data_IF_035185088982
#
_entry.id   IF_035185088982
#
_cell.length_a   1.000
_cell.length_b   1.000
_cell.length_c   1.000
_cell.angle_alpha   90.00
_cell.angle_beta   90.00
_cell.angle_gamma   90.00
#
_symmetry.space_group_name_H-M   'P 1'
#
loop_
_entity.id
_entity.type
_entity.pdbx_description
1 polymer ?
#
# COMPACT_ATOMS: atom_id res chain seq x y z
N UNK A 1 -13.16 -5.62 21.48
CA UNK A 1 -13.21 -5.77 20.21
C UNK A 1 -11.88 -5.59 19.59
N UNK A 2 -11.10 -6.65 20.08
CA UNK A 2 -9.63 -6.89 19.69
C UNK A 2 -9.72 -7.84 18.97
N UNK A 3 -9.63 -7.60 17.09
CA UNK A 3 -9.64 -9.10 16.77
C UNK A 3 -8.40 -8.91 15.94
N UNK A 4 -7.45 -8.55 16.89
CA UNK A 4 -6.06 -8.66 16.55
C UNK A 4 -5.96 -10.60 17.28
N UNK A 5 -6.20 -10.76 16.07
CA UNK A 5 -6.10 -12.61 16.19
C UNK A 5 -4.70 -13.08 16.05
N UNK A 6 -4.05 -13.94 16.27
CA UNK A 6 -2.55 -14.51 16.47
C UNK A 6 -2.51 -15.46 15.28
N UNK A 7 -1.93 -14.60 14.50
CA UNK A 7 -0.68 -14.97 13.73
C UNK A 7 -1.05 -14.87 11.99
N UNK A 8 -0.40 -13.56 11.88
CA UNK A 8 0.19 -12.56 10.40
C UNK A 8 -0.49 -11.63 9.95
N UNK A 9 -0.03 -10.25 10.08
CA UNK A 9 -0.40 -9.72 9.52
C UNK A 9 -1.24 -9.31 8.10
N UNK A 10 -2.20 -8.84 7.73
CA UNK A 10 -2.83 -8.66 6.42
C UNK A 10 -2.04 -7.69 5.67
N UNK A 11 -1.33 -7.91 4.96
CA UNK A 11 -0.69 -7.04 4.08
C UNK A 11 -0.93 -6.77 2.57
N UNK A 12 -0.99 -5.72 1.88
CA UNK A 12 -1.44 -5.38 0.17
C UNK A 12 -0.15 -5.71 -0.49
N UNK A 13 -0.50 -6.63 -1.68
CA UNK A 13 1.08 -6.44 -2.67
C UNK A 13 0.45 -5.16 -3.51
N UNK A 14 1.36 -4.74 -3.89
CA UNK A 14 1.46 -4.17 -5.10
C UNK A 14 1.49 -3.86 -6.29
N UNK A 15 2.35 -5.02 -6.19
CA UNK A 15 2.77 -5.80 -7.56
C UNK A 15 1.77 -7.06 -8.12
N UNK A 16 1.18 -7.35 -7.22
CA UNK A 16 0.00 -8.46 -7.65
C UNK A 16 -1.24 -8.20 -7.15
N UNK A 17 -1.76 -6.83 -6.62
CA UNK A 17 -2.87 -6.56 -6.40
C UNK A 17 -3.65 -7.12 -5.42
N UNK A 18 -3.16 -7.90 -4.88
CA UNK A 18 -4.16 -8.63 -3.69
C UNK A 18 -3.90 -8.85 -2.45
N UNK A 19 -4.46 -9.19 -1.21
CA UNK A 19 -3.93 -9.03 0.21
C UNK A 19 -3.15 -10.47 0.61
N UNK A 20 -2.12 -10.68 1.20
CA UNK A 20 -1.28 -11.76 1.10
C UNK A 20 -1.01 -11.57 3.03
N UNK A 21 -1.43 -12.40 3.28
CA UNK A 21 -1.00 -13.02 4.62
C UNK A 21 0.02 -14.00 4.94
N UNK A 22 0.52 -14.39 5.99
CA UNK A 22 1.39 -15.26 6.95
C UNK A 22 2.98 -15.42 5.83
N UNK A 23 3.49 -16.27 5.68
CA UNK A 23 5.17 -16.02 5.59
C UNK A 23 5.20 -16.19 4.15
N UNK A 24 4.32 -16.00 3.15
CA UNK A 24 4.62 -16.13 1.56
C UNK A 24 4.14 -14.94 1.02
N UNK A 25 4.65 -13.86 1.65
CA UNK A 25 4.61 -12.19 1.53
C UNK A 25 5.55 -11.59 0.64
N UNK A 26 5.65 -10.51 -0.54
CA UNK A 26 6.40 -9.86 -1.19
C UNK A 26 7.61 -9.13 -0.51
N UNK A 27 8.30 -8.79 -1.26
CA UNK A 27 9.27 -7.77 -0.20
C UNK A 27 8.59 -6.65 0.15
N UNK A 28 9.05 -6.40 1.24
CA UNK A 28 8.62 -4.97 2.17
C UNK A 28 8.29 -3.70 0.84
N UNK A 29 9.08 -3.74 0.18
CA UNK A 29 8.76 -2.53 -0.39
C UNK A 29 7.84 -2.67 -1.89
N UNK A 30 7.15 -3.93 -1.94
CA UNK A 30 6.02 -3.73 -2.69
C UNK A 30 5.16 -4.24 -1.74
N UNK A 31 4.51 -4.28 -0.72
CA UNK A 31 3.48 -4.50 0.33
C UNK A 31 2.95 -3.12 1.38
N UNK A 32 1.96 -2.68 1.68
CA UNK A 32 1.75 -2.32 2.36
C UNK A 32 1.15 -2.86 3.72
N UNK A 33 1.68 -2.07 5.02
CA UNK A 33 0.78 -2.80 5.77
C UNK A 33 1.83 -3.16 6.98
N UNK A 34 1.39 -3.68 8.12
CA UNK A 34 0.73 -4.68 8.46
C UNK A 34 -0.91 -3.88 9.17
N UNK A 35 -1.76 -4.69 8.27
CA UNK A 35 -3.12 -4.27 8.75
C UNK A 35 -3.97 -5.12 9.49
N UNK A 36 -5.24 -4.59 10.25
CA UNK A 36 -5.75 -5.35 10.77
C UNK A 36 -6.66 -6.27 10.48
N UNK A 37 -7.36 -6.30 9.06
CA UNK A 37 -8.20 -6.86 8.39
C UNK A 37 -7.49 -6.91 6.82
N UNK A 38 -8.34 -7.95 5.96
CA UNK A 38 -8.11 -8.05 4.26
C UNK A 38 -8.65 -7.00 4.03
N UNK A 39 -10.19 -6.45 4.58
CA UNK A 39 -10.78 -4.96 4.22
C UNK A 39 -9.76 -3.91 3.53
N UNK A 40 -9.65 -3.91 5.20
CA UNK A 40 -7.96 -2.69 5.19
C UNK A 40 -6.77 -2.87 4.33
N UNK A 41 -6.12 -3.69 4.26
CA UNK A 41 -5.42 -4.20 3.28
C UNK A 41 -5.89 -4.07 1.78
N UNK A 42 -7.12 -4.21 1.42
CA UNK A 42 -8.32 -4.16 0.13
C UNK A 42 -7.92 -2.45 -0.12
N UNK A 43 -8.19 -1.82 0.64
CA UNK A 43 -8.43 -0.29 1.03
C UNK A 43 -7.02 0.50 0.35
N UNK A 44 -5.96 -0.24 0.44
CA UNK A 44 -4.83 0.15 0.71
C UNK A 44 -4.11 1.22 -0.58
N UNK A 45 -4.75 0.35 -1.89
CA UNK A 45 -5.03 0.96 -3.07
C UNK A 45 -5.22 2.22 -3.08
N UNK A 46 -6.79 2.74 -2.59
CA UNK A 46 -7.05 4.14 -2.91
C UNK A 46 -6.47 4.96 -1.81
N UNK A 47 -5.36 4.31 -0.70
CA UNK A 47 -4.41 5.46 -0.52
C UNK A 47 -3.31 5.78 -1.16
N UNK A 48 -2.60 5.05 -1.58
CA UNK A 48 -0.74 4.94 -2.71
C UNK A 48 -1.89 5.48 -3.98
N UNK A 49 -3.18 5.46 -4.38
CA UNK A 49 -3.01 6.18 -5.86
C UNK A 49 -3.45 7.50 -5.16
N UNK A 50 -3.72 8.06 -3.83
CA UNK A 50 -4.25 9.22 -3.60
C UNK A 50 -2.57 9.95 -3.14
N UNK A 51 -1.56 8.95 -2.48
CA UNK A 51 -0.37 9.64 -2.54
C UNK A 51 0.50 9.30 -3.91
N UNK A 52 0.50 9.20 -4.35
CA UNK A 52 1.11 8.94 -6.04
C UNK A 52 0.63 10.17 -6.94
N UNK A 53 -0.61 10.48 -6.46
CA UNK A 53 -1.22 11.49 -7.31
C UNK A 53 -0.54 12.96 -6.68
N UNK A 54 -0.11 12.96 -5.27
CA UNK A 54 0.16 14.07 -4.75
C UNK A 54 1.78 13.95 -5.09
N UNK A 55 2.35 12.84 -5.39
CA UNK A 55 4.04 13.24 -5.66
C UNK A 55 4.23 13.18 -7.16
N UNK A 56 3.18 12.70 -8.16
CA UNK A 56 3.74 13.43 -9.42
C UNK A 56 3.13 15.51 -9.59
N UNK A 57 2.11 15.64 -8.67
CA UNK A 57 2.29 16.83 -8.95
C UNK A 57 3.00 18.10 -8.18
N UNK A 58 3.84 17.06 -6.93
CA UNK A 58 4.89 17.52 -6.58
C UNK A 58 6.51 17.14 -7.77
N UNK A 59 6.62 16.57 -8.47
CA UNK A 59 7.33 16.15 -9.72
C UNK A 59 7.58 17.38 -10.16
N UNK A 60 5.81 17.42 -11.55
CA UNK A 60 5.41 18.63 -12.10
C UNK A 60 5.82 20.33 -11.89
N UNK A 61 5.80 20.61 -10.38
CA UNK A 61 6.49 21.70 -10.12
C UNK A 61 8.11 22.10 -10.46
N UNK A 62 8.86 20.64 -9.84
CA UNK A 62 10.40 20.68 -10.05
C UNK A 62 10.55 20.27 -11.23
N UNK A 63 10.39 19.76 -12.23
CA UNK A 63 10.85 20.08 -13.51
C UNK A 63 10.91 21.24 -14.57
N UNK A 64 10.20 22.13 -14.30
CA UNK A 64 10.77 23.27 -14.63
C UNK A 64 11.04 23.77 -16.34
N UNK A 65 9.99 23.16 -17.52
CA UNK A 65 9.97 23.50 -18.51
C UNK A 65 9.01 24.39 -18.70
N UNK A 66 9.50 25.85 -18.31
CA UNK A 66 9.03 26.93 -19.49
C UNK A 66 9.73 26.97 -20.68
N UNK A 67 9.17 26.35 -21.03
CA UNK A 67 9.57 26.62 -22.88
C UNK A 67 8.16 27.10 -23.30
#
# INVERSE_FOLDING_TARGET
MNDSGPGGGYFWCLRHNRVETGDDVCPAQYRLGPYASADDATRALETVEKRNAAWDAEDARWTGEVS
#
